data_IF_432784809053
#
_entry.id   IF_432784809053
#
_cell.length_a   1.000
_cell.length_b   1.000
_cell.length_c   1.000
_cell.angle_alpha   90.00
_cell.angle_beta   90.00
_cell.angle_gamma   90.00
#
_symmetry.space_group_name_H-M   'P 1'
#
loop_
_entity.id
_entity.type
_entity.pdbx_description
1 polymer ?
#
# COMPACT_ATOMS: atom_id res chain seq x y z
N UNK A 1 11.06 -14.66 -13.70
CA UNK A 1 10.11 -14.80 -12.77
C UNK A 1 9.78 -13.32 -11.78
N UNK A 2 8.79 -12.69 -11.90
CA UNK A 2 8.47 -11.24 -11.64
C UNK A 2 8.02 -11.67 -10.04
N UNK A 3 7.11 -13.05 -9.20
CA UNK A 3 6.70 -13.26 -8.61
C UNK A 3 7.76 -13.55 -7.41
N UNK A 4 7.73 -13.05 -6.02
CA UNK A 4 8.56 -13.14 -5.22
C UNK A 4 7.90 -14.22 -4.01
N UNK A 5 8.25 -15.46 -4.13
CA UNK A 5 7.77 -16.81 -3.18
C UNK A 5 7.95 -16.18 -1.53
N UNK A 6 8.89 -15.27 -1.50
CA UNK A 6 9.44 -15.05 -0.34
C UNK A 6 8.61 -14.11 0.27
N UNK A 7 7.72 -13.24 -0.11
CA UNK A 7 6.73 -12.21 0.23
C UNK A 7 5.42 -12.55 -0.48
N UNK A 8 4.48 -13.70 0.74
CA UNK A 8 3.17 -13.86 0.63
C UNK A 8 2.25 -13.05 1.45
N UNK A 9 1.13 -12.89 0.85
CA UNK A 9 0.19 -12.32 1.90
C UNK A 9 0.07 -12.77 3.15
N UNK A 10 -0.57 -12.32 4.12
CA UNK A 10 -0.56 -13.06 5.47
C UNK A 10 -1.88 -13.44 5.30
N UNK A 11 -2.80 -13.09 4.82
CA UNK A 11 -4.16 -13.53 4.89
C UNK A 11 -5.06 -14.42 3.95
N UNK A 12 -3.89 -14.18 2.20
CA UNK A 12 -4.37 -14.97 1.37
C UNK A 12 -2.58 -15.58 0.60
N UNK A 13 -2.45 -17.00 1.18
CA UNK A 13 -1.66 -17.65 0.28
C UNK A 13 -0.94 -17.83 -0.93
N UNK A 14 -1.96 -17.42 -1.83
CA UNK A 14 -1.87 -17.44 -3.24
C UNK A 14 -1.67 -16.67 -3.24
N UNK A 15 -1.08 -15.26 -2.81
CA UNK A 15 -1.01 -13.63 -3.55
C UNK A 15 0.55 -13.08 -2.70
N UNK A 16 1.49 -13.18 -4.11
CA UNK A 16 2.91 -12.69 -4.02
C UNK A 16 2.77 -11.23 -4.51
N UNK A 17 4.15 -10.85 -3.64
CA UNK A 17 4.48 -9.46 -3.41
C UNK A 17 5.79 -9.85 -5.10
N UNK A 18 5.37 -8.69 -6.03
CA UNK A 18 6.61 -8.37 -6.56
C UNK A 18 7.90 -8.17 -6.36
N UNK A 19 8.96 -8.97 -7.06
CA UNK A 19 10.26 -8.77 -6.81
C UNK A 19 10.90 -7.48 -7.35
N UNK A 20 11.76 -6.81 -6.82
CA UNK A 20 12.75 -5.90 -6.91
C UNK A 20 13.94 -6.04 -8.10
N UNK A 21 13.17 -6.13 -9.30
CA UNK A 21 14.17 -6.14 -10.47
C UNK A 21 13.50 -5.26 -11.62
N UNK A 22 14.55 -5.43 -12.39
CA UNK A 22 13.97 -5.00 -13.87
C UNK A 22 12.42 -5.79 -14.71
N UNK A 23 12.46 -6.62 -14.36
CA UNK A 23 11.32 -7.21 -14.70
C UNK A 23 9.81 -7.48 -13.80
N UNK A 24 10.21 -7.15 -12.55
CA UNK A 24 9.13 -6.60 -11.64
C UNK A 24 8.61 -4.97 -12.18
N UNK A 25 9.34 -4.27 -11.96
CA UNK A 25 9.20 -3.04 -12.84
C UNK A 25 8.36 -2.75 -14.21
N UNK A 26 9.33 -3.91 -14.71
CA UNK A 26 8.62 -3.97 -16.35
C UNK A 26 6.76 -4.59 -16.28
N UNK A 27 6.48 -5.50 -14.84
CA UNK A 27 5.15 -5.62 -15.13
C UNK A 27 4.67 -4.83 -14.79
N UNK A 28 4.49 -3.95 -12.98
CA UNK A 28 3.72 -2.24 -12.86
C UNK A 28 4.17 -1.88 -14.18
N UNK A 29 4.86 -1.13 -14.39
CA UNK A 29 4.97 -0.27 -15.83
C UNK A 29 3.59 -0.76 -16.37
N UNK A 30 3.66 -2.49 -17.22
CA UNK A 30 2.62 -2.71 -18.14
C UNK A 30 0.77 -2.41 -17.55
N UNK A 31 0.84 -2.90 -16.34
CA UNK A 31 -0.48 -2.91 -15.58
C UNK A 31 -0.77 -1.62 -15.13
N UNK A 32 -0.09 -0.57 -15.46
CA UNK A 32 -0.01 0.84 -15.08
C UNK A 32 -0.72 1.46 -16.10
N UNK A 33 0.26 1.11 -16.88
CA UNK A 33 -0.14 1.52 -18.68
C UNK A 33 -1.81 0.84 -19.37
N UNK A 34 -1.66 0.05 -19.12
CA UNK A 34 -3.45 -0.91 -19.56
C UNK A 34 -4.12 -0.36 -18.06
N UNK A 35 -4.15 0.75 -17.34
CA UNK A 35 -5.26 0.89 -16.52
C UNK A 35 -5.13 2.32 -17.14
N UNK A 36 -4.23 3.60 -17.05
CA UNK A 36 -4.22 4.55 -18.20
C UNK A 36 -4.93 4.35 -19.19
N UNK A 37 -4.89 2.99 -20.29
CA UNK A 37 -5.75 3.12 -21.16
C UNK A 37 -7.07 2.83 -20.99
N UNK A 38 -7.33 2.49 -19.82
CA UNK A 38 -9.07 2.80 -20.10
C UNK A 38 -9.46 4.00 -18.84
N UNK A 39 -8.68 4.71 -19.03
CA UNK A 39 -9.12 6.01 -18.71
C UNK A 39 -9.16 5.95 -16.33
N UNK A 40 -8.41 4.95 -16.10
CA UNK A 40 -8.35 5.20 -14.60
C UNK A 40 -7.42 6.20 -14.01
N UNK A 41 -8.92 7.18 -13.05
CA UNK A 41 -7.86 8.05 -12.32
C UNK A 41 -7.50 7.65 -10.46
N UNK A 42 -7.82 6.94 -10.37
CA UNK A 42 -7.71 6.06 -9.10
C UNK A 42 -7.43 4.56 -8.86
N UNK A 43 -6.39 4.66 -8.11
CA UNK A 43 -6.00 3.18 -7.41
C UNK A 43 -5.85 2.99 -6.35
N UNK A 44 -6.71 2.08 -5.63
CA UNK A 44 -6.59 1.26 -3.91
C UNK A 44 -5.25 0.47 -4.34
N UNK A 45 -4.22 0.22 -3.99
CA UNK A 45 -3.94 -0.93 -3.54
C UNK A 45 -3.43 -1.24 -2.39
N UNK A 46 -4.36 -2.46 -2.40
CA UNK A 46 -4.35 -3.41 -0.68
C UNK A 46 -3.00 -3.81 -0.70
N UNK A 47 -2.81 -4.45 0.67
CA UNK A 47 -1.66 -5.54 1.27
C UNK A 47 -0.14 -4.69 1.36
N UNK A 48 -0.06 -3.70 0.68
CA UNK A 48 1.55 -2.90 -0.05
C UNK A 48 1.95 -2.56 1.22
N UNK A 49 3.56 -2.35 1.46
CA UNK A 49 4.34 -1.92 2.65
C UNK A 49 3.30 -2.24 3.70
N UNK A 50 2.51 -3.61 4.11
CA UNK A 50 1.99 -3.67 4.99
C UNK A 50 2.72 -4.23 6.40
N UNK A 51 3.81 -5.31 6.67
CA UNK A 51 4.56 -5.16 7.46
C UNK A 51 5.90 -5.64 7.63
N UNK A 52 6.33 -6.40 6.30
CA UNK A 52 8.01 -6.32 6.19
C UNK A 52 8.35 -6.85 4.75
N UNK A 53 7.51 -6.68 4.09
CA UNK A 53 7.78 -6.83 2.71
C UNK A 53 6.58 -5.52 1.54
N UNK A 54 7.14 -5.64 0.35
CA UNK A 54 6.56 -4.92 -0.44
C UNK A 54 6.67 -3.10 -0.56
N UNK A 55 7.44 -3.04 0.26
CA UNK A 55 8.02 -1.58 0.79
C UNK A 55 8.91 -0.79 -0.83
N UNK A 56 9.45 -1.59 -1.39
CA UNK A 56 10.02 -1.46 -2.84
C UNK A 56 8.99 -0.91 -4.06
N UNK A 57 7.77 -1.89 -3.51
CA UNK A 57 6.40 -1.96 -4.80
C UNK A 57 5.86 -0.71 -4.74
N UNK A 58 5.91 0.02 -3.88
CA UNK A 58 5.50 1.65 -3.63
C UNK A 58 5.83 2.53 -4.55
N UNK A 59 7.77 2.37 -4.34
CA UNK A 59 7.91 3.27 -5.20
C UNK A 59 8.35 2.71 -6.88
N UNK A 60 8.05 1.18 -6.98
CA UNK A 60 7.97 0.51 -8.43
C UNK A 60 6.54 1.21 -9.26
N UNK A 61 5.01 0.83 -8.37
CA UNK A 61 4.11 1.79 -8.96
C UNK A 61 4.34 3.25 -8.94
N UNK A 62 4.96 3.97 -8.10
CA UNK A 62 4.85 5.37 -8.25
C UNK A 62 5.54 5.91 -9.29
N UNK A 63 6.88 4.94 -9.93
CA UNK A 63 7.57 4.92 -10.86
C UNK A 63 6.58 4.93 -12.02
N UNK A 64 6.09 3.63 -12.47
CA UNK A 64 4.98 3.35 -13.23
C UNK A 64 3.93 4.36 -13.92
N UNK A 65 3.56 4.76 -12.52
CA UNK A 65 2.56 5.90 -12.58
C UNK A 65 3.24 7.26 -14.05
N UNK A 66 4.15 7.82 -13.02
CA UNK A 66 5.13 8.98 -13.60
C UNK A 66 5.23 8.23 -14.73
N UNK A 67 5.76 7.55 -15.77
CA UNK A 67 6.16 6.50 -16.89
C UNK A 67 4.32 6.73 -17.74
N UNK A 68 3.66 6.24 -17.04
CA UNK A 68 2.37 6.44 -17.69
C UNK A 68 1.87 7.96 -18.56
N UNK A 69 2.16 8.87 -18.05
CA UNK A 69 2.17 10.46 -18.38
C UNK A 69 0.53 10.53 -18.49
N UNK A 70 0.15 9.99 -17.11
CA UNK A 70 -1.12 10.17 -16.85
C UNK A 70 -1.19 10.36 -15.23
N UNK A 71 -2.26 11.23 -14.77
CA UNK A 71 -2.10 11.63 -13.29
C UNK A 71 -3.39 10.43 -13.05
N UNK A 72 -2.77 9.73 -11.94
CA UNK A 72 -3.35 8.56 -10.97
C UNK A 72 -3.22 9.13 -9.71
N UNK A 73 -4.47 8.73 -9.03
CA UNK A 73 -3.86 9.05 -7.60
C UNK A 73 -3.85 7.40 -6.77
N UNK A 74 -2.99 6.82 -6.13
CA UNK A 74 -2.05 6.10 -5.67
C UNK A 74 -2.75 6.47 -4.28
N UNK A 75 -3.96 5.36 -3.37
CA UNK A 75 -4.40 4.80 -2.35
C UNK A 75 -3.67 3.65 -1.81
N UNK A 76 -2.55 3.72 -0.87
CA UNK A 76 -2.21 2.66 -0.01
C UNK A 76 -2.81 2.06 1.24
N UNK A 77 -3.26 1.10 0.89
CA UNK A 77 -4.20 -0.05 2.31
C UNK A 77 -2.90 -1.10 2.75
N UNK A 78 -2.22 -0.55 3.80
CA UNK A 78 -1.00 -1.37 4.50
C UNK A 78 -1.84 -1.97 5.89
N UNK A 79 -2.96 -1.72 6.25
CA UNK A 79 -3.66 -2.13 7.54
C UNK A 79 -3.32 -0.61 8.26
N UNK A 80 -2.54 -0.51 9.21
CA UNK A 80 -2.49 0.51 10.03
C UNK A 80 -0.83 0.76 9.66
N UNK A 81 -0.65 2.13 9.07
CA UNK A 81 0.31 2.66 8.25
C UNK A 81 1.75 2.46 8.96
N UNK A 82 2.71 2.77 9.04
CA UNK A 82 4.33 2.31 10.12
C UNK A 82 4.76 3.75 10.05
N UNK A 83 4.20 4.56 10.83
CA UNK A 83 4.67 5.59 11.39
C UNK A 83 6.25 6.29 11.19
N UNK A 84 7.08 4.89 11.16
CA UNK A 84 8.84 5.06 10.98
C UNK A 84 8.79 4.97 9.57
N UNK A 85 8.24 4.82 8.84
CA UNK A 85 8.27 4.30 7.12
C UNK A 85 7.26 5.62 6.31
N UNK A 86 7.16 6.96 7.24
CA UNK A 86 5.93 7.97 6.83
C UNK A 86 6.32 8.54 5.79
N UNK A 87 7.99 8.53 5.44
CA UNK A 87 8.39 9.51 4.74
C UNK A 87 8.34 8.87 3.13
N UNK A 88 8.34 7.51 3.10
CA UNK A 88 7.90 6.50 2.14
C UNK A 88 6.51 6.68 1.67
N UNK A 89 5.27 6.68 2.43
CA UNK A 89 4.43 6.91 1.93
C UNK A 89 4.10 8.57 1.16
N UNK A 90 4.66 9.74 1.86
CA UNK A 90 4.70 10.29 1.61
C UNK A 90 5.64 10.92 0.17
N UNK A 91 5.96 10.09 0.17
CA UNK A 91 6.83 10.56 -1.05
C UNK A 91 6.42 9.50 -2.30
N UNK A 92 5.51 8.41 -2.52
CA UNK A 92 5.41 7.55 -3.39
C UNK A 92 3.77 7.30 -3.22
N UNK A 93 3.05 7.83 -2.55
CA UNK A 93 1.15 7.91 -2.67
C UNK A 93 0.85 9.30 -2.31
N UNK A 94 -0.21 8.97 -2.72
CA UNK A 94 -1.10 10.73 -2.63
C UNK A 94 -1.96 10.58 -1.19
N UNK A 95 -1.98 9.13 -1.00
CA UNK A 95 -2.54 8.97 0.29
C UNK A 95 -2.64 7.50 0.57
N UNK A 96 -3.18 7.18 2.49
CA UNK A 96 -2.43 5.94 2.79
C UNK A 96 -3.63 6.00 4.15
N UNK A 97 -3.58 4.33 3.87
CA UNK A 97 -4.56 4.13 5.76
C UNK A 97 -3.69 4.70 6.75
N UNK A 98 -4.32 4.79 7.69
CA UNK A 98 -3.56 4.86 9.14
C UNK A 98 -4.20 4.09 10.37
N UNK A 99 -5.11 2.76 10.09
CA UNK A 99 -5.63 2.22 10.83
C UNK A 99 -6.31 1.16 10.55
N UNK A 100 -6.45 0.20 11.00
CA UNK A 100 -6.87 -2.01 10.37
C UNK A 100 -8.40 -1.36 10.06
N UNK A 101 -8.79 -2.90 9.08
CA UNK A 101 -9.97 -2.30 8.98
C UNK A 101 -11.56 -2.14 9.86
N UNK A 102 -12.08 -1.61 9.51
CA UNK A 102 -12.96 -1.28 10.40
C UNK A 102 -14.65 -1.98 9.74
N UNK A 103 -14.69 -3.17 10.93
CA UNK A 103 -15.57 -3.98 10.37
C UNK A 103 -16.86 -3.72 11.45
N UNK A 104 -18.12 -3.60 11.05
CA UNK A 104 -19.14 -3.18 12.01
C UNK A 104 -19.36 -4.26 13.03
N UNK A 105 -18.03 -3.90 14.09
CA UNK A 105 -18.25 -4.66 15.16
C UNK A 105 -18.23 -3.60 16.54
N UNK A 106 -18.52 -3.78 17.45
CA UNK A 106 -18.37 -2.76 18.94
C UNK A 106 -17.12 -3.63 19.45
N UNK A 107 -16.74 -4.74 19.42
CA UNK A 107 -15.29 -5.33 19.92
C UNK A 107 -14.23 -4.36 19.21
N UNK A 108 -14.57 -4.46 18.14
CA UNK A 108 -13.25 -4.25 17.26
C UNK A 108 -13.24 -1.94 17.17
N UNK A 109 -14.28 -1.62 17.30
CA UNK A 109 -13.92 -0.46 17.12
C UNK A 109 -13.46 -0.05 18.74
N UNK A 110 -13.95 -0.78 19.46
CA UNK A 110 -13.08 -0.70 21.13
C UNK A 110 -11.52 -0.85 21.26
N UNK A 111 -10.95 -1.76 20.10
CA UNK A 111 -9.78 -2.24 20.17
C UNK A 111 -8.93 -1.20 19.61
N UNK A 112 -9.25 -0.67 18.23
CA UNK A 112 -8.98 0.24 17.24
C UNK A 112 -8.91 1.92 18.48
N UNK A 113 -9.51 2.26 19.47
CA UNK A 113 -9.25 3.07 20.09
C UNK A 113 -8.50 3.40 21.08
N UNK A 114 -7.87 1.60 21.54
CA UNK A 114 -7.16 1.30 22.68
C UNK A 114 -6.07 1.08 22.27
N UNK A 115 -5.79 0.95 20.89
CA UNK A 115 -4.05 0.98 20.39
C UNK A 115 -4.04 2.39 20.38
N UNK A 116 -4.60 3.53 19.79
CA UNK A 116 -4.71 4.38 19.76
C UNK A 116 -3.97 5.72 21.13
N UNK A 117 -4.38 5.07 22.15
CA UNK A 117 -4.15 5.48 23.34
C UNK A 117 -2.63 4.79 23.92
N UNK A 118 -2.13 3.78 23.49
CA UNK A 118 -1.38 3.13 24.14
C UNK A 118 -0.09 3.08 23.36
N UNK A 119 -0.27 3.85 22.30
CA UNK A 119 0.70 4.30 21.20
C UNK A 119 1.34 5.50 21.45
N UNK A 120 0.84 6.50 23.03
CA UNK A 120 1.08 7.96 23.23
C UNK A 120 1.29 8.94 22.49
N UNK A 121 0.54 9.17 21.56
CA UNK A 121 0.08 10.38 20.87
C UNK A 121 -0.76 11.21 22.00
N UNK A 122 -0.42 13.06 22.25
CA UNK A 122 -1.01 13.30 22.75
C UNK A 122 -2.32 14.02 22.52
N UNK A 123 -3.31 13.75 22.82
CA UNK A 123 -4.55 14.48 22.37
C UNK A 123 -4.02 15.83 22.02
N UNK A 124 -4.07 16.42 20.61
CA UNK A 124 -4.06 17.65 21.00
C UNK A 124 -5.57 18.39 21.31
N UNK A 125 -5.92 18.88 22.14
CA UNK A 125 -6.84 19.66 22.76
C UNK A 125 -6.91 20.83 21.98
#
# INVERSE_FOLDING_TARGET
>A
MVADPSSICGWNPDMYGVRNTEAGQSYYDSLIEMYASWGVDFIKCDDICDSFSGWHESEMLYKAIQKSNREIVLSLSPGPAHIDRAWQYCRYANMWRITDDFWDSVTRSLTVKSRRTSNGYPLLG
#
